data_IF_280593062868
#
_entry.id   IF_280593062868
#
_cell.length_a   1.000
_cell.length_b   1.000
_cell.length_c   1.000
_cell.angle_alpha   90.00
_cell.angle_beta   90.00
_cell.angle_gamma   90.00
#
_symmetry.space_group_name_H-M   'P 1'
#
loop_
_entity.id
_entity.type
_entity.pdbx_description
1 polymer ?
#
# COMPACT_ATOMS: atom_id res chain seq x y z
N UNK A 1 16.59 -16.16 10.25
CA UNK A 1 15.20 -15.33 10.08
C UNK A 1 15.90 -14.36 8.55
N UNK A 2 14.71 -14.37 7.79
CA UNK A 2 14.60 -13.83 6.83
C UNK A 2 13.54 -12.79 6.90
N UNK A 3 13.33 -11.49 6.26
CA UNK A 3 12.24 -10.40 5.67
C UNK A 3 12.50 -10.16 4.34
N UNK A 4 11.10 -10.51 3.83
CA UNK A 4 11.10 -10.32 2.27
C UNK A 4 10.38 -9.69 2.55
N UNK A 5 9.85 -8.39 1.55
CA UNK A 5 9.19 -7.61 0.88
C UNK A 5 8.27 -7.76 -0.51
N UNK A 6 7.18 -7.90 -0.55
CA UNK A 6 6.75 -8.10 -1.50
C UNK A 6 5.60 -6.96 -2.05
N UNK A 7 5.20 -6.65 -3.57
CA UNK A 7 4.55 -5.95 -3.88
C UNK A 7 2.84 -6.27 -4.09
N UNK A 8 2.56 -4.82 -4.84
CA UNK A 8 0.96 -5.08 -5.30
C UNK A 8 0.61 -6.86 -5.45
N UNK A 9 -0.29 -7.20 -4.64
CA UNK A 9 -0.79 -8.74 -5.27
C UNK A 9 -2.23 -8.85 -5.67
N UNK A 10 -3.17 -7.61 -5.51
CA UNK A 10 -3.91 -7.50 -6.39
C UNK A 10 -4.95 -8.98 -6.44
N UNK A 11 -5.18 -9.69 -5.52
CA UNK A 11 -5.90 -11.09 -5.68
C UNK A 11 -5.26 -11.89 -6.78
N UNK A 12 -3.72 -12.16 -7.26
CA UNK A 12 -3.27 -13.04 -7.64
C UNK A 12 -2.82 -14.00 -6.45
N UNK A 13 -3.13 -14.71 -6.05
CA UNK A 13 -3.24 -15.53 -5.26
C UNK A 13 -2.21 -16.87 -5.63
N UNK A 14 -2.69 -17.32 -6.50
CA UNK A 14 -1.50 -18.44 -7.39
C UNK A 14 -0.28 -18.08 -7.66
N UNK A 15 -0.11 -16.73 -8.28
CA UNK A 15 1.21 -16.08 -8.56
C UNK A 15 1.60 -15.98 -7.08
N UNK A 16 1.21 -15.26 -6.08
CA UNK A 16 1.72 -15.06 -4.79
C UNK A 16 2.74 -16.77 -4.26
N UNK A 17 1.15 -17.50 -4.03
CA UNK A 17 1.98 -18.83 -3.92
C UNK A 17 2.99 -19.94 -4.37
N UNK A 18 3.33 -19.34 -5.44
CA UNK A 18 4.47 -19.89 -6.62
C UNK A 18 5.48 -18.48 -5.74
N UNK A 19 5.60 -17.42 -5.83
CA UNK A 19 6.32 -16.54 -4.91
C UNK A 19 6.83 -17.11 -3.86
N UNK A 20 6.46 -17.39 -2.59
CA UNK A 20 6.04 -17.71 -1.39
C UNK A 20 7.18 -19.33 -1.44
N UNK A 21 6.99 -19.87 -2.58
CA UNK A 21 7.56 -21.32 -2.80
C UNK A 21 9.03 -21.15 -3.13
N UNK A 22 8.89 -19.92 -4.13
CA UNK A 22 10.23 -19.87 -5.25
C UNK A 22 11.36 -19.12 -3.99
N UNK A 23 10.93 -18.58 -2.93
CA UNK A 23 12.03 -18.23 -1.68
C UNK A 23 11.84 -18.83 -1.10
N UNK A 24 11.14 -19.94 -0.84
CA UNK A 24 11.10 -20.93 0.58
C UNK A 24 10.91 -20.23 1.79
N UNK A 25 9.95 -19.59 1.53
CA UNK A 25 9.03 -18.97 2.63
C UNK A 25 8.96 -20.15 3.97
N UNK A 26 9.46 -19.82 4.83
CA UNK A 26 9.00 -20.48 6.18
C UNK A 26 8.62 -19.81 7.26
N UNK A 27 7.20 -19.82 7.72
CA UNK A 27 6.59 -18.93 8.13
C UNK A 27 6.89 -18.63 10.29
N UNK A 28 7.77 -20.10 10.23
CA UNK A 28 8.23 -20.20 11.86
C UNK A 28 9.08 -19.37 12.02
N UNK A 29 10.12 -19.20 10.63
CA UNK A 29 11.51 -18.26 11.00
C UNK A 29 11.43 -16.67 10.29
N UNK A 30 10.40 -17.08 9.23
CA UNK A 30 10.88 -15.81 8.51
C UNK A 30 9.66 -14.84 8.16
N UNK A 31 9.72 -13.50 8.03
CA UNK A 31 8.89 -12.55 7.92
C UNK A 31 8.21 -11.81 6.80
N UNK A 32 7.21 -11.76 5.87
CA UNK A 32 6.89 -11.08 4.94
C UNK A 32 5.93 -10.06 5.39
N UNK A 33 6.66 -9.00 4.77
CA UNK A 33 6.15 -7.93 4.36
C UNK A 33 5.26 -6.94 2.85
N UNK A 34 4.09 -6.84 3.34
CA UNK A 34 3.20 -6.95 2.08
C UNK A 34 2.81 -5.57 1.59
N UNK A 35 3.36 -5.04 0.30
CA UNK A 35 2.67 -3.33 0.59
C UNK A 35 1.74 -2.68 0.62
N UNK A 36 0.47 -3.57 0.35
CA UNK A 36 -0.89 -3.45 -0.10
C UNK A 36 -1.62 -3.77 -0.81
N UNK A 37 -2.39 -3.16 -1.19
CA UNK A 37 -3.23 -3.35 -2.86
C UNK A 37 -3.52 -5.14 -2.63
N UNK A 38 -3.48 -6.17 -1.60
CA UNK A 38 -3.75 -7.70 -1.52
C UNK A 38 -5.21 -7.40 -2.43
N UNK A 39 -6.11 -6.93 -2.47
CA UNK A 39 -7.46 -7.29 -2.99
C UNK A 39 -7.57 -6.51 -4.61
N UNK A 40 -8.65 -7.14 -4.92
CA UNK A 40 -9.28 -6.61 -6.42
C UNK A 40 -7.89 -6.90 -7.79
N UNK A 41 -8.79 -6.65 -8.81
CA UNK A 41 -8.28 -6.84 -9.98
C UNK A 41 -7.73 -7.87 -10.60
N UNK A 42 -7.24 -8.47 -9.73
CA UNK A 42 -6.82 -10.00 -10.38
C UNK A 42 -8.18 -11.27 -9.46
N UNK A 43 -8.00 -12.60 -9.67
CA UNK A 43 -9.03 -13.31 -10.13
C UNK A 43 -9.46 -13.95 -8.54
N UNK A 44 -8.31 -13.87 -7.92
CA UNK A 44 -8.81 -14.94 -6.40
C UNK A 44 -8.18 -14.07 -4.84
N UNK A 45 -8.87 -12.45 -5.08
CA UNK A 45 -8.83 -11.61 -3.84
C UNK A 45 -9.78 -12.14 -2.37
N UNK A 46 -10.67 -13.33 -2.80
CA UNK A 46 -10.82 -13.91 -1.38
C UNK A 46 -9.77 -14.75 -1.02
N UNK A 47 -9.69 -15.68 -1.40
CA UNK A 47 -8.29 -17.10 -1.04
C UNK A 47 -7.38 -16.50 -0.69
N UNK A 48 -6.55 -15.20 -1.15
CA UNK A 48 -5.58 -14.40 -0.69
C UNK A 48 -6.15 -13.53 0.63
N UNK A 49 -6.91 -12.63 0.11
CA UNK A 49 -7.14 -12.32 1.96
C UNK A 49 -7.58 -13.35 2.89
N UNK A 50 -7.77 -14.38 2.81
CA UNK A 50 -7.91 -15.55 4.08
C UNK A 50 -7.05 -15.59 4.38
N UNK A 51 -6.12 -15.93 3.41
CA UNK A 51 -4.89 -17.00 3.17
C UNK A 51 -3.78 -15.94 4.25
N UNK A 52 -3.23 -15.26 3.65
CA UNK A 52 -3.10 -14.04 4.53
C UNK A 52 -3.32 -13.37 6.00
N UNK A 53 -5.00 -13.38 5.93
CA UNK A 53 -5.37 -13.06 7.91
C UNK A 53 -5.29 -14.52 8.63
N UNK A 54 -5.16 -15.85 8.10
CA UNK A 54 -4.41 -17.26 8.81
C UNK A 54 -3.15 -17.05 8.85
N UNK A 55 -2.06 -16.15 7.95
CA UNK A 55 -0.79 -16.15 8.62
C UNK A 55 -0.19 -15.72 10.06
N UNK A 56 -1.16 -14.66 10.20
CA UNK A 56 -0.86 -13.92 11.52
C UNK A 56 0.70 -13.25 11.44
N UNK A 57 1.03 -13.75 12.57
CA UNK A 57 2.55 -12.39 12.76
C UNK A 57 3.15 -12.79 11.47
N UNK A 58 3.13 -13.63 10.93
CA UNK A 58 4.43 -13.91 9.87
C UNK A 58 4.38 -13.11 8.59
N UNK A 59 2.86 -12.94 8.61
CA UNK A 59 2.62 -11.57 7.74
C UNK A 59 2.65 -10.42 7.85
N UNK A 60 3.04 -9.39 7.57
CA UNK A 60 3.30 -7.51 8.01
C UNK A 60 2.38 -7.18 6.82
N UNK A 61 1.13 -6.44 6.62
CA UNK A 61 0.74 -5.70 5.51
C UNK A 61 0.62 -4.29 6.10
N UNK A 62 0.43 -3.45 5.06
CA UNK A 62 -0.10 -2.14 5.13
C UNK A 62 -1.23 -1.87 4.30
N UNK A 63 -2.11 -0.95 4.42
CA UNK A 63 -3.08 -1.29 3.76
C UNK A 63 -3.09 -0.04 2.23
N UNK A 64 -3.46 -0.78 1.05
CA UNK A 64 -3.46 0.16 0.21
C UNK A 64 -4.62 0.80 -0.44
N UNK A 65 -4.80 1.96 -1.73
CA UNK A 65 -6.25 2.26 -2.09
C UNK A 65 -7.09 1.28 -2.49
N UNK A 66 -6.59 0.13 -2.95
CA UNK A 66 -7.60 -0.92 -3.24
C UNK A 66 -8.13 -1.78 -2.06
N UNK A 67 -7.52 -1.77 -0.84
CA UNK A 67 -7.67 -2.62 0.36
C UNK A 67 -8.90 -1.22 1.06
N UNK A 68 -8.79 -0.41 1.12
CA UNK A 68 -9.80 0.68 1.49
C UNK A 68 -10.96 0.64 0.62
N UNK A 69 -10.74 1.18 -0.60
CA UNK A 69 -12.09 0.48 -1.87
C UNK A 69 -12.78 -0.35 -1.39
N UNK A 70 -12.15 -1.73 -1.00
CA UNK A 70 -13.40 -2.69 -1.09
C UNK A 70 -13.96 -2.36 0.66
N UNK A 71 -13.39 -1.56 1.54
CA UNK A 71 -13.93 -1.53 2.74
C UNK A 71 -14.83 -0.33 2.85
N UNK A 72 -14.78 0.64 1.56
CA UNK A 72 -15.68 1.26 1.58
C UNK A 72 -16.90 1.75 0.90
N UNK A 73 -16.63 0.42 -0.04
CA UNK A 73 -17.56 -0.90 -1.12
C UNK A 73 -18.73 -1.08 0.16
N UNK A 74 -17.85 -2.09 0.57
CA UNK A 74 -18.81 -2.68 1.82
C UNK A 74 -19.71 -1.92 2.89
N UNK A 75 -18.76 -1.02 3.25
CA UNK A 75 -20.11 -0.01 3.97
C UNK A 75 -20.56 0.84 3.00
N UNK A 76 -21.16 0.57 2.09
CA UNK A 76 -22.25 1.04 0.92
C UNK A 76 -21.38 2.88 0.61
N UNK A 77 -20.36 3.28 1.46
CA UNK A 77 -20.36 4.20 1.16
C UNK A 77 -19.69 5.00 -0.67
N UNK A 78 -19.07 3.33 -1.29
CA UNK A 78 -18.97 3.60 -2.58
C UNK A 78 -19.26 2.98 -2.87
N UNK A 79 -19.47 3.16 -4.42
CA UNK A 79 -20.38 1.96 -5.69
C UNK A 79 -18.96 1.31 -5.96
N UNK A 80 -19.33 0.17 -6.08
CA UNK A 80 -18.10 -0.79 -7.01
C UNK A 80 -18.08 -0.20 -8.36
N UNK A 81 -16.60 -0.43 -8.98
CA UNK A 81 -16.46 -0.04 -10.05
C UNK A 81 -16.81 -1.51 -11.09
N UNK A 82 -17.25 -1.20 -12.30
CA UNK A 82 -17.33 -2.59 -13.20
C UNK A 82 -15.98 -3.49 -13.58
N UNK A 83 -14.54 -3.17 -12.80
CA UNK A 83 -13.52 -3.79 -13.38
C UNK A 83 -13.30 -4.06 -12.05
N UNK A 84 -13.93 -4.13 -10.40
CA UNK A 84 -13.46 -5.00 -9.40
C UNK A 84 -14.37 -6.11 -9.38
N UNK A 85 -13.24 -6.77 -9.15
CA UNK A 85 -12.60 -8.06 -9.10
C UNK A 85 -13.59 -8.79 -7.43
N UNK A 86 -14.20 -7.44 -6.68
CA UNK A 86 -14.20 -8.28 -4.46
C UNK A 86 -15.77 -8.63 -4.43
N UNK A 87 -16.35 -8.94 -5.17
CA UNK A 87 -17.51 -9.60 -5.12
C UNK A 87 -17.62 -10.66 -4.81
N UNK A 88 -16.46 -11.85 -5.07
CA UNK A 88 -16.75 -12.73 -4.18
C UNK A 88 -16.14 -12.45 -2.62
N UNK A 89 -15.65 -11.61 -1.71
CA UNK A 89 -15.23 -10.79 -0.96
C UNK A 89 -16.96 -10.52 -0.28
N UNK A 90 -17.41 -9.98 -0.83
CA UNK A 90 -18.84 -9.30 -0.74
C UNK A 90 -19.35 -9.67 0.23
N UNK A 91 -19.83 -11.58 -0.70
CA UNK A 91 -20.88 -12.84 -0.92
C UNK A 91 -20.36 -13.65 -0.01
N UNK A 92 -19.09 -13.35 0.53
CA UNK A 92 -18.11 -14.55 1.62
C UNK A 92 -18.85 -14.60 2.25
N UNK A 93 -19.47 -15.94 2.91
CA UNK A 93 -19.81 -16.42 4.32
C UNK A 93 -19.33 -15.53 5.58
N UNK A 94 -17.93 -15.27 5.58
CA UNK A 94 -17.30 -14.87 6.51
C UNK A 94 -16.71 -13.41 6.24
N UNK A 95 -17.34 -13.05 5.61
CA UNK A 95 -17.42 -11.64 4.74
C UNK A 95 -17.11 -10.39 6.07
N UNK A 96 -17.41 -10.28 7.13
CA UNK A 96 -18.00 -9.41 8.09
C UNK A 96 -16.38 -9.43 9.00
N UNK A 97 -16.36 -10.24 8.99
CA UNK A 97 -15.10 -11.02 9.89
C UNK A 97 -13.43 -10.77 9.30
N UNK A 98 -13.81 -10.92 7.59
CA UNK A 98 -12.22 -10.38 7.03
C UNK A 98 -12.88 -9.14 6.55
N UNK A 99 -13.38 -8.40 6.51
CA UNK A 99 -13.35 -6.83 6.71
C UNK A 99 -13.20 -6.40 7.95
N UNK A 100 -13.39 -7.03 9.24
CA UNK A 100 -13.31 -6.18 10.36
C UNK A 100 -11.99 -6.56 10.33
N UNK A 101 -11.04 -7.69 10.23
CA UNK A 101 -9.67 -7.90 10.22
C UNK A 101 -8.81 -7.08 9.14
N UNK A 102 -9.46 -6.72 8.21
CA UNK A 102 -8.41 -6.14 6.73
C UNK A 102 -8.51 -4.49 7.57
N UNK A 103 -9.86 -4.31 8.29
CA UNK A 103 -9.97 -2.62 9.04
C UNK A 103 -8.92 -2.39 9.65
N UNK A 104 -8.44 -3.55 10.70
CA UNK A 104 -7.34 -3.83 11.84
C UNK A 104 -5.90 -3.33 11.26
N UNK A 105 -5.59 -3.91 9.96
CA UNK A 105 -4.78 -3.47 9.36
C UNK A 105 -3.65 -2.32 9.20
N UNK A 106 -2.26 -1.81 8.97
CA UNK A 106 -1.90 -0.56 9.41
C UNK A 106 -2.20 0.00 8.47
N UNK A 107 -1.30 1.52 8.09
CA UNK A 107 -0.93 1.96 6.80
C UNK A 107 0.54 2.45 6.49
N UNK A 108 1.20 2.03 8.05
CA UNK A 108 2.70 1.75 7.96
C UNK A 108 3.28 1.44 8.55
N UNK A 109 4.12 0.73 8.57
CA UNK A 109 5.62 -0.20 9.52
C UNK A 109 6.87 0.46 9.19
N UNK A 110 7.46 0.64 10.35
CA UNK A 110 8.88 0.52 10.34
C UNK A 110 9.81 -0.26 11.65
N UNK A 111 10.91 -0.98 10.84
CA UNK A 111 11.56 -1.53 11.81
C UNK A 111 13.04 -1.76 10.96
N UNK A 112 14.05 -1.25 12.56
CA UNK A 112 15.42 -1.03 11.70
C UNK A 112 15.84 0.33 11.10
N UNK A 113 16.35 -0.30 9.73
CA UNK A 113 16.75 1.13 8.53
C UNK A 113 15.49 0.90 7.71
N UNK A 114 14.18 0.12 7.53
CA UNK A 114 13.32 -0.17 6.76
C UNK A 114 11.98 0.83 7.30
N UNK A 115 11.22 1.22 6.39
CA UNK A 115 9.90 1.44 6.65
C UNK A 115 8.57 1.26 5.72
N UNK A 116 8.06 0.34 5.57
CA UNK A 116 6.99 0.23 4.43
C UNK A 116 5.67 1.29 4.34
N UNK A 117 5.39 1.65 3.21
CA UNK A 117 4.15 2.37 3.01
C UNK A 117 3.74 2.10 1.88
N UNK A 118 2.07 1.89 1.80
CA UNK A 118 1.99 1.72 -0.08
C UNK A 118 1.99 2.55 -1.12
N UNK A 119 1.91 3.86 -0.98
CA UNK A 119 2.49 4.70 -1.92
C UNK A 119 3.41 5.60 -1.91
N UNK A 120 3.23 6.46 -0.22
CA UNK A 120 4.43 7.37 -0.50
C UNK A 120 4.20 8.23 0.85
N UNK A 121 5.42 8.97 1.15
CA UNK A 121 5.65 10.09 2.12
C UNK A 121 5.74 11.20 1.73
N UNK A 122 5.32 12.29 2.24
CA UNK A 122 4.86 13.33 2.06
C UNK A 122 6.50 14.52 2.50
N UNK A 123 7.53 14.72 1.83
CA UNK A 123 8.80 15.28 1.70
C UNK A 123 9.14 15.66 3.28
N UNK A 124 8.04 16.84 3.73
CA UNK A 124 8.31 17.15 5.06
C UNK A 124 8.20 16.23 6.08
N UNK A 125 7.57 15.43 6.21
CA UNK A 125 7.38 13.82 7.15
C UNK A 125 8.22 13.48 7.21
N UNK A 126 9.38 13.18 8.78
CA UNK A 126 10.32 12.42 9.22
C UNK A 126 9.55 10.88 9.48
N UNK A 127 10.09 9.67 9.34
CA UNK A 127 9.50 8.71 9.72
C UNK A 127 9.01 8.16 10.97
N UNK A 128 9.24 9.18 12.12
CA UNK A 128 8.48 9.09 13.12
C UNK A 128 7.55 9.67 13.15
N UNK A 129 7.29 11.07 12.27
CA UNK A 129 6.23 11.97 12.32
C UNK A 129 4.83 10.87 11.58
N UNK A 130 5.38 10.58 10.20
CA UNK A 130 4.81 9.34 9.33
C UNK A 130 4.31 8.19 10.10
N UNK A 131 4.84 7.70 11.24
CA UNK A 131 4.21 6.82 12.05
C UNK A 131 3.23 7.16 13.07
N UNK A 132 3.66 8.35 13.67
CA UNK A 132 2.46 9.01 14.78
C UNK A 132 0.86 9.53 13.58
N UNK A 133 1.25 9.85 12.45
CA UNK A 133 0.18 9.95 11.43
C UNK A 133 -0.45 8.63 11.20
N UNK A 134 0.22 7.95 10.98
CA UNK A 134 -0.42 6.59 10.11
C UNK A 134 -1.61 6.51 11.24
N UNK A 135 -0.88 6.36 12.64
CA UNK A 135 -1.65 5.79 13.88
C UNK A 135 -2.86 6.45 14.40
N UNK A 136 -2.99 7.98 14.00
CA UNK A 136 -4.54 8.84 13.70
C UNK A 136 -5.09 8.03 13.06
N UNK A 137 -5.00 7.65 11.66
CA UNK A 137 -5.44 7.11 10.70
C UNK A 137 -6.32 6.39 11.11
N UNK A 138 -5.20 5.31 11.26
CA UNK A 138 -5.53 3.71 11.53
C UNK A 138 -6.39 3.78 13.23
N UNK A 139 -6.26 4.56 13.90
CA UNK A 139 -7.44 4.62 14.94
C UNK A 139 -8.82 4.80 14.63
N UNK A 140 -9.12 6.54 13.32
CA UNK A 140 -9.98 6.67 12.65
C UNK A 140 -10.92 5.14 11.91
N UNK A 141 -10.37 4.19 11.23
CA UNK A 141 -10.68 3.07 11.05
C UNK A 141 -10.70 1.95 11.75
N UNK A 142 -10.78 2.20 13.45
CA UNK A 142 -10.73 0.94 14.05
C UNK A 142 -12.16 1.15 15.01
N UNK A 143 -12.83 3.01 15.10
CA UNK A 143 -13.35 3.41 16.06
C UNK A 143 -15.25 2.33 15.18
N UNK A 144 -16.00 2.26 15.91
CA UNK A 144 -17.49 1.87 16.00
C UNK A 144 -18.34 2.80 14.49
N UNK A 145 -17.91 4.14 14.68
CA UNK A 145 -18.13 5.45 13.54
C UNK A 145 -17.33 5.47 12.66
N UNK A 146 -16.56 4.36 11.97
CA UNK A 146 -15.34 4.70 10.79
C UNK A 146 -16.41 4.88 9.46
N UNK A 147 -17.83 4.65 9.31
CA UNK A 147 -18.56 5.00 8.46
C UNK A 147 -18.45 6.43 7.94
N UNK A 148 -18.45 7.02 9.52
CA UNK A 148 -18.56 8.54 9.11
C UNK A 148 -17.04 9.03 8.50
N UNK A 149 -16.01 8.57 9.01
CA UNK A 149 -14.49 8.75 8.71
C UNK A 149 -14.65 8.20 7.20
N UNK A 150 -14.60 6.72 6.77
CA UNK A 150 -15.04 6.83 5.23
C UNK A 150 -15.55 7.76 4.50
N UNK A 151 -16.92 8.45 4.76
CA UNK A 151 -18.11 8.92 3.81
C UNK A 151 -16.54 10.88 3.47
N UNK A 152 -16.31 10.64 4.21
CA UNK A 152 -15.21 12.00 4.47
C UNK A 152 -13.68 11.80 3.74
N UNK A 153 -13.20 10.71 3.74
CA UNK A 153 -11.77 10.16 3.48
C UNK A 153 -11.60 10.32 1.99
N UNK A 154 -12.13 9.98 0.92
CA UNK A 154 -11.73 10.37 -0.07
C UNK A 154 -11.97 11.53 -0.83
N UNK A 155 -10.91 11.90 -1.23
CA UNK A 155 -11.38 13.33 -2.46
C UNK A 155 -9.76 13.99 -2.42
N UNK A 156 -9.88 14.53 -3.58
CA UNK A 156 -7.91 15.18 -4.04
C UNK A 156 -7.57 16.47 -3.28
N UNK A 157 -8.61 16.97 -2.55
CA UNK A 157 -8.34 18.39 -2.15
C UNK A 157 -8.56 18.33 -0.36
N UNK A 158 -7.93 18.62 0.49
CA UNK A 158 -6.40 19.21 -0.32
C UNK A 158 -5.62 18.75 -0.49
N UNK A 159 -4.67 18.80 -1.27
CA UNK A 159 -3.47 17.73 -1.90
C UNK A 159 -2.55 18.59 -1.72
N UNK A 160 -2.31 19.29 -0.43
CA UNK A 160 -0.94 19.55 0.55
C UNK A 160 -0.83 19.25 1.73
N UNK A 161 0.09 19.50 2.76
CA UNK A 161 0.41 19.39 4.53
C UNK A 161 0.20 20.67 4.75
N UNK A 162 -0.42 20.58 5.68
CA UNK A 162 -0.28 21.49 6.98
C UNK A 162 -0.42 21.20 8.50
N UNK A 163 0.12 21.26 9.39
CA UNK A 163 0.35 20.91 10.52
C UNK A 163 -0.86 21.04 11.51
N UNK A 164 -1.40 22.33 11.43
CA UNK A 164 -2.72 23.12 12.13
C UNK A 164 -3.81 22.17 11.39
N UNK A 165 -3.55 21.66 10.50
CA UNK A 165 -5.19 21.24 10.21
C UNK A 165 -5.32 19.72 11.18
N UNK A 166 -6.51 19.88 11.31
CA UNK A 166 -7.45 18.99 12.28
C UNK A 166 -8.04 18.04 11.39
N UNK A 167 -9.37 16.77 12.34
CA UNK A 167 -10.16 16.06 11.97
C UNK A 167 -10.11 15.64 10.35
N UNK A 168 -11.58 15.55 9.84
CA UNK A 168 -11.21 14.74 8.52
C UNK A 168 -10.17 15.18 7.36
N UNK A 169 -10.28 16.71 7.10
CA UNK A 169 -9.35 16.85 6.48
C UNK A 169 -7.73 16.81 6.77
N UNK A 170 -6.74 16.34 8.12
CA UNK A 170 -6.32 16.25 8.22
C UNK A 170 -5.67 14.45 7.72
N UNK A 171 -7.11 13.85 8.54
CA UNK A 171 -6.56 12.68 7.53
C UNK A 171 -6.79 11.99 6.49
N UNK A 172 -7.65 12.83 6.04
CA UNK A 172 -7.73 12.54 4.51
C UNK A 172 -6.31 12.79 3.42
N UNK A 173 -5.61 14.09 3.65
CA UNK A 173 -3.97 14.15 3.48
C UNK A 173 -3.44 12.68 3.75
N UNK A 174 -3.27 12.47 4.66
CA UNK A 174 -2.85 11.32 5.82
C UNK A 174 -3.03 10.07 4.63
N UNK A 175 -4.20 9.73 4.65
CA UNK A 175 -4.71 8.40 3.60
C UNK A 175 -4.22 8.77 2.19
N UNK A 176 -4.49 10.07 1.55
CA UNK A 176 -4.17 10.56 0.42
C UNK A 176 -2.59 10.05 -0.08
N UNK A 177 -1.87 10.56 0.56
CA UNK A 177 0.07 10.23 0.85
C UNK A 177 0.29 9.37 0.74
N UNK A 178 -0.13 8.60 1.93
CA UNK A 178 0.24 6.78 2.36
C UNK A 178 -0.45 6.09 1.11
N UNK A 179 -1.34 6.32 0.47
CA UNK A 179 -2.19 5.09 0.05
C UNK A 179 -2.36 5.86 -1.71
N UNK A 180 -1.94 6.57 -2.14
CA UNK A 180 -2.00 7.56 -3.80
C UNK A 180 -1.30 7.94 -4.10
N UNK A 181 -0.29 8.52 -3.39
CA UNK A 181 0.69 9.60 -4.03
C UNK A 181 1.74 8.85 -4.88
N UNK A 182 2.39 9.57 -6.11
CA UNK A 182 3.30 9.08 -6.70
C UNK A 182 4.08 10.31 -7.18
N UNK A 183 3.79 11.54 -8.01
CA UNK A 183 4.55 12.73 -7.66
C UNK A 183 4.20 13.82 -7.10
N UNK A 184 4.73 14.74 -6.68
CA UNK A 184 4.66 16.21 -6.21
C UNK A 184 5.36 17.11 -6.09
N UNK A 185 5.20 17.91 -6.03
CA UNK A 185 5.90 19.75 -6.44
C UNK A 185 6.96 19.12 -4.84
N UNK A 186 7.98 20.55 -4.72
CA UNK A 186 9.30 20.17 -3.88
C UNK A 186 8.16 20.40 -2.69
N UNK A 187 7.67 21.33 -2.66
CA UNK A 187 7.14 21.80 -1.41
C UNK A 187 5.69 20.43 -1.03
N UNK A 188 5.61 19.30 -1.77
CA UNK A 188 4.66 18.43 -1.01
C UNK A 188 3.27 18.43 -1.52
N UNK A 189 3.07 19.43 -2.49
CA UNK A 189 1.70 19.24 -3.05
C UNK A 189 1.61 18.38 -3.99
N UNK A 190 0.43 17.11 -3.54
CA UNK A 190 0.45 16.26 -4.36
C UNK A 190 -0.36 16.48 -5.86
N UNK A 191 -0.37 15.30 -7.10
CA UNK A 191 -0.80 14.77 -8.01
C UNK A 191 -1.35 14.03 -8.31
N UNK A 192 -2.71 13.71 -8.05
CA UNK A 192 -3.83 12.42 -8.22
C UNK A 192 -3.96 11.72 -9.57
N UNK A 193 -3.55 12.72 -10.37
CA UNK A 193 -4.09 12.19 -11.95
C UNK A 193 -3.50 11.81 -12.82
N UNK A 194 -1.85 11.63 -12.55
CA UNK A 194 -0.51 11.10 -12.60
C UNK A 194 -0.77 9.66 -12.59
N UNK A 195 -0.31 9.60 -13.28
CA UNK A 195 -0.43 7.81 -13.68
C UNK A 195 0.25 7.37 -14.51
N UNK A 196 1.48 8.08 -15.01
CA UNK A 196 2.55 7.85 -16.23
C UNK A 196 3.87 7.19 -15.52
N UNK A 197 4.87 6.53 -16.53
CA UNK A 197 6.53 6.72 -15.97
C UNK A 197 7.30 8.08 -15.66
N UNK A 198 8.43 7.28 -15.27
CA UNK A 198 9.41 8.38 -15.29
C UNK A 198 9.51 9.92 -16.06
N UNK A 199 9.62 9.40 -17.28
CA UNK A 199 9.20 9.97 -18.49
C UNK A 199 8.55 11.16 -18.79
N UNK A 200 7.11 11.02 -18.71
CA UNK A 200 6.12 11.40 -18.42
C UNK A 200 5.65 12.52 -17.61
N UNK A 201 6.44 12.67 -16.31
CA UNK A 201 6.34 13.47 -15.38
C UNK A 201 6.20 15.07 -15.74
N UNK A 202 5.06 15.71 -15.62
CA UNK A 202 4.65 17.04 -15.75
C UNK A 202 5.81 18.02 -15.27
N UNK A 203 5.93 19.59 -15.73
CA UNK A 203 6.76 20.27 -15.40
C UNK A 203 6.54 20.60 -14.31
N UNK A 204 7.14 20.90 -13.24
CA UNK A 204 6.92 21.38 -11.58
C UNK A 204 7.19 19.99 -10.47
N UNK A 205 6.48 18.72 -11.26
CA UNK A 205 6.74 17.88 -10.55
C UNK A 205 7.43 16.73 -10.40
N UNK A 206 8.09 16.18 -9.31
CA UNK A 206 8.88 15.23 -9.45
C UNK A 206 8.31 14.06 -8.41
N UNK A 207 8.99 12.47 -9.08
CA UNK A 207 9.00 11.67 -7.99
C UNK A 207 8.84 11.91 -6.35
N UNK A 208 8.01 11.80 -5.85
CA UNK A 208 8.34 12.19 -4.21
C UNK A 208 8.97 11.73 -3.45
N UNK A 209 9.96 10.89 -3.86
CA UNK A 209 11.21 9.87 -3.19
C UNK A 209 11.77 10.66 -3.50
N UNK A 210 12.18 11.76 -4.71
CA UNK A 210 13.25 12.60 -5.93
C UNK A 210 13.63 14.00 -5.05
N UNK A 211 12.37 14.03 -4.11
CA UNK A 211 12.20 15.32 -3.83
C UNK A 211 13.12 15.53 -2.59
N UNK A 212 14.17 16.84 -2.71
CA UNK A 212 15.92 17.19 -2.02
C UNK A 212 15.50 17.22 -0.85
N UNK A 213 16.16 16.18 0.16
CA UNK A 213 16.22 16.80 1.30
C UNK A 213 15.23 16.60 2.17
N UNK A 214 13.94 15.76 1.65
CA UNK A 214 12.97 14.78 2.28
C UNK A 214 13.52 14.62 3.68
N UNK A 215 12.01 14.67 4.63
CA UNK A 215 12.95 14.38 6.02
C UNK A 215 13.01 12.83 6.59
N UNK A 216 12.46 11.98 5.37
CA UNK A 216 12.60 10.38 5.99
C UNK A 216 13.85 9.53 4.67
N UNK A 217 14.39 10.84 4.33
CA UNK A 217 15.25 9.90 3.41
C UNK A 217 16.78 9.17 4.27
N UNK A 218 16.72 9.12 5.51
CA UNK A 218 17.70 8.41 6.47
C UNK A 218 17.34 7.05 6.21
N UNK A 219 15.95 6.76 6.29
CA UNK A 219 15.46 5.04 6.16
C UNK A 219 15.45 5.02 4.61
N UNK A 220 15.11 3.96 4.49
CA UNK A 220 14.93 2.65 2.71
C UNK A 220 13.57 2.38 2.89
N UNK A 221 12.81 3.33 2.46
CA UNK A 221 11.12 3.02 2.46
C UNK A 221 10.93 2.52 1.15
N UNK A 222 10.33 1.42 1.45
CA UNK A 222 9.62 0.34 0.43
C UNK A 222 8.05 0.56 0.36
N UNK A 223 7.55 0.60 -0.92
CA UNK A 223 6.44 1.24 -1.01
C UNK A 223 5.82 0.19 -2.75
N UNK A 224 4.96 0.01 -2.89
CA UNK A 224 4.24 -0.31 -3.94
C UNK A 224 3.38 0.44 -4.79
N UNK A 225 1.87 0.45 -5.35
CA UNK A 225 1.31 1.68 -6.00
C UNK A 225 1.59 1.70 -7.28
N UNK A 226 2.97 2.29 -7.84
CA UNK A 226 3.29 3.30 -8.76
C UNK A 226 3.24 2.02 -10.06
N UNK A 227 2.80 1.27 -10.49
CA UNK A 227 3.31 -0.03 -11.27
C UNK A 227 3.87 0.16 -12.63
N UNK A 228 3.64 1.36 -13.27
CA UNK A 228 4.59 2.52 -14.38
C UNK A 228 5.95 2.83 -14.12
N UNK A 229 5.95 2.78 -12.35
CA UNK A 229 7.37 2.95 -11.86
C UNK A 229 8.30 1.36 -12.64
N UNK A 230 7.67 0.35 -12.11
CA UNK A 230 8.35 -1.00 -12.04
C UNK A 230 9.34 -0.92 -10.76
N UNK A 231 10.11 -1.99 -10.93
CA UNK A 231 11.20 -2.20 -9.81
C UNK A 231 11.84 -0.73 -9.88
N UNK A 232 11.95 -0.79 -9.00
CA UNK A 232 13.09 0.53 -8.70
C UNK A 232 13.88 0.74 -7.10
N UNK A 233 14.85 0.36 -7.38
CA UNK A 233 16.09 -0.04 -6.16
C UNK A 233 17.08 1.32 -5.94
N UNK A 234 17.17 2.09 -4.91
CA UNK A 234 17.88 3.12 -4.54
C UNK A 234 18.64 2.63 -3.05
N UNK A 235 19.17 3.63 -2.75
CA UNK A 235 19.92 3.38 -1.16
C UNK A 235 18.89 3.56 -0.16
N UNK A 236 17.99 4.58 -0.68
CA UNK A 236 16.63 5.20 0.30
C UNK A 236 15.21 4.85 0.04
N UNK A 237 15.14 3.87 -1.38
CA UNK A 237 13.73 3.28 -1.67
C UNK A 237 14.09 1.94 -2.30
N UNK A 238 12.78 1.30 -1.87
CA UNK A 238 12.25 0.03 -2.87
C UNK A 238 11.02 -0.37 -3.38
N UNK A 239 10.98 0.13 -4.28
CA UNK A 239 9.34 0.55 -5.48
C UNK A 239 8.97 -1.16 -5.91
N UNK A 240 8.28 -1.95 -5.11
CA UNK A 240 8.53 -3.31 -5.85
C UNK A 240 6.88 -3.54 -6.63
N UNK A 241 6.23 -2.45 -7.01
CA UNK A 241 4.76 -3.03 -7.80
C UNK A 241 5.52 -2.66 -8.88
N UNK A 242 5.50 -4.23 -9.68
CA UNK A 242 6.03 -4.27 -11.02
C UNK A 242 4.68 -5.03 -12.01
N UNK A 243 3.92 -4.44 -12.06
CA UNK A 243 2.55 -4.42 -12.57
C UNK A 243 1.84 -5.76 -13.20
N UNK A 244 1.75 -6.66 -11.96
CA UNK A 244 1.25 -8.22 -11.97
C UNK A 244 -0.32 -7.82 -12.64
N UNK A 245 -0.96 -7.34 -12.85
CA UNK A 245 -2.35 -6.94 -12.62
C UNK A 245 -2.26 -6.83 -14.00
N UNK A 246 -1.01 -6.06 -14.68
CA UNK A 246 -0.58 -6.12 -16.31
C UNK A 246 -0.06 -6.61 -16.81
N UNK A 247 0.43 -7.85 -16.62
CA UNK A 247 0.86 -8.69 -17.23
C UNK A 247 2.26 -8.74 -17.29
N UNK A 248 2.73 -8.22 -16.06
CA UNK A 248 3.88 -7.58 -15.67
C UNK A 248 4.35 -8.60 -14.70
N UNK A 249 5.21 -8.38 -13.66
CA UNK A 249 5.45 -9.76 -12.78
C UNK A 249 5.33 -9.58 -10.78
N UNK A 250 4.99 -10.55 -10.35
CA UNK A 250 4.84 -10.03 -8.95
C UNK A 250 6.44 -10.00 -8.59
N UNK A 251 6.99 -9.40 -7.22
CA UNK A 251 8.31 -9.17 -6.88
C UNK A 251 8.35 -9.07 -5.70
N UNK A 252 9.23 -10.09 -5.39
CA UNK A 252 9.71 -9.98 -4.25
C UNK A 252 11.22 -9.53 -3.62
N UNK A 253 11.97 -9.00 -2.61
CA UNK A 253 13.07 -8.92 -2.14
C UNK A 253 13.20 -8.95 -0.57
N UNK A 254 14.73 -9.94 -0.45
CA UNK A 254 15.08 -9.68 0.43
C UNK A 254 16.08 -8.57 1.41
N UNK A 255 15.65 -8.14 2.32
CA UNK A 255 15.66 -7.08 3.10
C UNK A 255 17.28 -7.05 3.51
N UNK A 256 17.92 -8.48 4.15
CA UNK A 256 19.21 -8.54 4.15
C UNK A 256 19.88 -8.20 3.23
N UNK A 257 20.17 -8.57 1.93
CA UNK A 257 21.35 -9.19 0.85
C UNK A 257 20.34 -8.36 -0.04
N UNK A 258 19.21 -7.51 -0.34
CA UNK A 258 18.65 -7.01 -1.49
C UNK A 258 18.53 -7.90 -2.22
N UNK A 259 18.31 -9.29 -2.28
CA UNK A 259 17.91 -10.04 -3.75
C UNK A 259 16.45 -9.95 -3.87
N UNK A 260 16.62 -9.95 -5.26
CA UNK A 260 15.13 -9.70 -5.83
C UNK A 260 14.88 -11.20 -6.37
N UNK A 261 13.55 -11.60 -6.19
CA UNK A 261 13.06 -12.22 -7.09
C UNK A 261 11.32 -12.42 -7.90
N UNK A 262 11.63 -12.53 -8.82
CA UNK A 262 10.40 -11.88 -9.80
C UNK A 262 9.77 -13.56 -10.01
N UNK A 263 8.25 -13.16 -10.72
CA UNK A 263 7.65 -14.22 -11.41
C UNK A 263 6.99 -13.61 -12.20
N UNK A 264 6.73 -13.90 -13.40
CA UNK A 264 5.54 -13.48 -14.33
C UNK A 264 4.20 -14.28 -13.82
N UNK A 265 3.25 -12.64 -14.04
CA UNK A 265 2.01 -13.00 -13.75
C UNK A 265 1.36 -13.44 -14.78
N UNK A 266 0.69 -14.58 -15.37
CA UNK A 266 0.20 -15.18 -16.58
C UNK A 266 -0.90 -14.40 -16.27
N UNK A 267 -1.49 -14.23 -17.43
CA UNK A 267 -2.92 -14.00 -17.66
C UNK A 267 -3.95 -14.80 -17.78
#
# INVERSE_FOLDING_TARGET
MAIYAIGDLQGYFTAFQRLIDLIRFDPAQDKLWLVGDIVNRGPDSLSLLRHIKQADDAMIMVLGNHDLHLLMVAAGIQKAHPSDTIQPILDAPDRDELLYWLRQQRLFHAQEQYAMVHAGLLPCWTVSQAEQLAHEAESALRQDNYQEFFSQMYGNKPNYWQDEWTGYTRLRVIINAMTRMRICTAEGKMNFAFKGDLRSIPPGYVPWFNVPQRASQKKTIICGHWSALGLHITDNLIALDTGCVWGGQLTAIRLEDRKVFQLPCAQ
#
